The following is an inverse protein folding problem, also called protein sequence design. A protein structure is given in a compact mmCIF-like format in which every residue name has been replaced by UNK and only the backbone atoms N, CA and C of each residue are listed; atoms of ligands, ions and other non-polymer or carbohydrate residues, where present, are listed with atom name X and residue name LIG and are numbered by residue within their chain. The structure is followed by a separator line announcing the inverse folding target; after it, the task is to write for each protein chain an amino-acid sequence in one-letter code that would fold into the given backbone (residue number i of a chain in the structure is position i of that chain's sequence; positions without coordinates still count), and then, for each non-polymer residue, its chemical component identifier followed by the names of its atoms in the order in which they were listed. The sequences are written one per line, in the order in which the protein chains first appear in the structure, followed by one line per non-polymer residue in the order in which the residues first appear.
data_IF_544012020388
#
_entry.id   IF_544012020388
#
_cell.length_a   1.000
_cell.length_b   1.000
_cell.length_c   1.000
_cell.angle_alpha   90.00
_cell.angle_beta   90.00
_cell.angle_gamma   90.00
#
_symmetry.space_group_name_H-M   'P 1'
#
loop_
_entity.id
_entity.type
_entity.pdbx_description
1 polymer ?
#
# COMPACT_ATOMS: atom_id res chain seq x y z
N UNK A 1 -51.74 -16.84 6.02
CA UNK A 1 -50.94 -16.01 4.92
C UNK A 1 -50.41 -15.03 5.45
N UNK A 2 -50.34 -14.14 6.27
CA UNK A 2 -49.78 -12.92 6.30
C UNK A 2 -48.29 -12.90 7.34
N UNK A 3 -48.30 -14.37 8.12
CA UNK A 3 -47.40 -14.88 8.71
C UNK A 3 -46.27 -14.99 7.70
N UNK A 4 -46.41 -15.78 6.84
CA UNK A 4 -45.62 -16.51 5.45
C UNK A 4 -44.75 -14.98 5.31
N UNK A 5 -45.51 -14.27 4.07
CA UNK A 5 -45.38 -12.82 4.15
C UNK A 5 -44.59 -12.27 4.81
N UNK A 6 -44.78 -12.21 6.12
CA UNK A 6 -43.92 -11.15 6.90
C UNK A 6 -42.62 -12.20 7.34
N UNK A 7 -42.84 -13.07 7.43
CA UNK A 7 -41.05 -13.78 7.55
C UNK A 7 -40.31 -14.18 6.25
N UNK A 8 -40.94 -14.14 4.95
CA UNK A 8 -39.98 -14.02 4.10
C UNK A 8 -39.75 -12.35 4.14
N UNK A 9 -40.41 -11.12 4.50
CA UNK A 9 -40.37 -9.90 3.98
C UNK A 9 -38.96 -9.65 5.16
N UNK A 10 -38.83 -10.07 6.32
CA UNK A 10 -37.72 -10.35 7.71
C UNK A 10 -36.78 -11.11 7.09
N UNK A 11 -36.58 -12.06 5.92
CA UNK A 11 -35.69 -12.97 6.13
C UNK A 11 -35.19 -12.35 4.62
N UNK A 12 -35.57 -11.54 3.92
CA UNK A 12 -35.11 -10.74 2.54
C UNK A 12 -34.45 -9.61 3.00
N UNK A 13 -35.17 -8.47 4.32
CA UNK A 13 -34.34 -7.13 4.60
C UNK A 13 -33.22 -8.11 5.26
N UNK A 14 -32.70 -9.26 5.90
CA UNK A 14 -31.71 -9.34 6.86
C UNK A 14 -30.69 -10.10 5.98
N UNK A 15 -31.11 -10.50 4.57
CA UNK A 15 -30.02 -10.52 3.48
C UNK A 15 -29.68 -9.72 2.63
N UNK A 16 -29.95 -8.63 2.76
CA UNK A 16 -29.40 -7.64 2.28
C UNK A 16 -28.91 -6.95 3.36
N UNK A 17 -29.04 -6.65 4.84
CA UNK A 17 -28.17 -6.65 5.44
C UNK A 17 -26.61 -7.35 6.09
N UNK A 18 -26.30 -8.54 4.99
CA UNK A 18 -25.28 -9.26 5.34
C UNK A 18 -24.41 -8.81 4.32
N UNK A 19 -24.84 -8.62 3.33
CA UNK A 19 -23.74 -7.83 2.00
C UNK A 19 -23.47 -6.19 1.93
N UNK A 20 -23.93 -5.71 3.08
CA UNK A 20 -23.51 -4.50 3.79
C UNK A 20 -22.89 -4.68 5.09
N UNK A 21 -22.70 -6.06 5.28
CA UNK A 21 -21.51 -6.11 6.58
C UNK A 21 -20.26 -6.90 6.43
N UNK A 22 -19.51 -6.78 5.07
CA UNK A 22 -18.79 -6.39 4.41
C UNK A 22 -17.78 -5.22 4.67
N UNK A 23 -17.45 -5.18 6.26
CA UNK A 23 -16.89 -4.07 6.77
C UNK A 23 -16.10 -3.73 5.91
N UNK A 24 -16.00 -2.12 5.71
CA UNK A 24 -14.60 -1.41 4.73
C UNK A 24 -13.23 -2.23 5.03
N UNK A 25 -12.68 -2.77 4.41
CA UNK A 25 -10.96 -3.15 4.26
C UNK A 25 -11.14 -3.84 2.57
N UNK A 26 -10.14 -2.65 1.74
CA UNK A 26 -10.98 -2.59 0.44
C UNK A 26 -10.74 -3.47 -0.35
N UNK A 27 -11.19 -5.15 -0.20
CA UNK A 27 -11.30 -6.26 -1.08
C UNK A 27 -10.37 -6.73 -1.92
N UNK A 28 -9.01 -6.49 -1.49
CA UNK A 28 -7.91 -6.56 -2.30
C UNK A 28 -7.27 -7.76 -1.81
N UNK A 29 -8.38 -8.96 -2.73
CA UNK A 29 -7.16 -10.42 -2.36
C UNK A 29 -6.04 -10.40 -3.25
N UNK A 30 -4.86 -11.25 -3.34
CA UNK A 30 -3.97 -11.27 -3.79
C UNK A 30 -4.02 -10.89 -5.14
N UNK A 31 -4.76 -11.41 -6.16
CA UNK A 31 -4.69 -10.85 -7.74
C UNK A 31 -4.85 -9.32 -8.09
N UNK A 32 -5.49 -8.87 -6.71
CA UNK A 32 -5.60 -7.04 -6.73
C UNK A 32 -4.41 -6.32 -7.21
N UNK A 33 -3.29 -6.75 -6.17
CA UNK A 33 -2.07 -6.49 -6.82
C UNK A 33 -1.49 -6.94 -8.38
N UNK A 34 -1.42 -8.59 -7.86
CA UNK A 34 -0.39 -9.18 -8.66
C UNK A 34 -1.53 -9.58 -10.20
N UNK A 35 -0.91 -9.85 -11.22
CA UNK A 35 -1.10 -10.61 -11.84
C UNK A 35 -0.30 -11.68 -12.35
N UNK A 36 -0.82 -13.06 -12.02
CA UNK A 36 -0.43 -14.39 -11.95
C UNK A 36 -0.31 -14.69 -13.88
N UNK A 37 -0.98 -14.54 -14.86
CA UNK A 37 -0.71 -14.89 -15.97
C UNK A 37 -0.79 -13.44 -16.56
N UNK A 38 -0.52 -12.35 -16.04
CA UNK A 38 -0.76 -11.20 -16.96
C UNK A 38 0.11 -10.01 -15.87
N UNK A 39 1.09 -10.18 -15.18
CA UNK A 39 2.26 -9.53 -15.10
C UNK A 39 2.20 -8.45 -16.12
N UNK A 40 2.79 -7.36 -15.77
CA UNK A 40 3.27 -5.85 -15.84
C UNK A 40 4.36 -5.40 -15.12
N UNK A 41 4.80 -5.64 -14.30
CA UNK A 41 5.64 -5.01 -13.43
C UNK A 41 6.63 -6.15 -13.12
N UNK A 42 7.57 -6.16 -12.04
CA UNK A 42 8.43 -7.02 -11.26
C UNK A 42 7.42 -7.39 -9.79
N UNK A 43 7.67 -8.75 -9.51
CA UNK A 43 7.30 -9.93 -8.81
C UNK A 43 5.76 -9.84 -8.94
N UNK A 44 5.39 -10.32 -10.26
CA UNK A 44 4.03 -10.49 -10.83
C UNK A 44 3.25 -9.62 -10.35
N UNK A 45 3.41 -7.95 -10.67
CA UNK A 45 2.57 -6.99 -10.02
C UNK A 45 1.63 -6.32 -11.65
N UNK A 46 0.13 -6.09 -11.39
CA UNK A 46 -0.97 -6.04 -12.50
C UNK A 46 -0.53 -4.94 -13.29
N UNK A 47 0.12 -4.09 -12.62
CA UNK A 47 0.51 -2.68 -13.28
C UNK A 47 1.88 -2.68 -13.40
N UNK A 48 2.36 -1.63 -14.62
CA UNK A 48 3.45 -1.13 -15.20
C UNK A 48 3.84 -0.20 -14.33
N UNK A 49 5.47 -0.09 -13.86
CA UNK A 49 5.70 1.07 -12.78
C UNK A 49 5.27 2.86 -13.84
N UNK A 50 4.75 3.74 -12.76
CA UNK A 50 4.18 4.68 -13.35
C UNK A 50 6.02 5.67 -13.66
N UNK A 51 6.03 6.14 -14.74
CA UNK A 51 7.25 6.44 -15.05
C UNK A 51 6.23 8.11 -15.56
N UNK A 52 5.44 8.51 -15.55
CA UNK A 52 4.53 9.51 -15.82
C UNK A 52 4.79 10.90 -14.77
N UNK A 53 4.75 10.42 -13.54
CA UNK A 53 4.30 11.18 -12.00
C UNK A 53 5.94 11.22 -11.95
N UNK A 54 5.84 12.67 -12.09
CA UNK A 54 7.38 13.27 -11.65
C UNK A 54 6.88 14.16 -9.95
N UNK A 55 8.08 13.80 -9.06
CA UNK A 55 8.46 13.60 -7.74
C UNK A 55 8.39 15.38 -7.77
N UNK A 56 7.77 16.20 -6.95
CA UNK A 56 7.63 17.54 -7.00
C UNK A 56 8.88 17.76 -6.06
N UNK A 57 9.16 17.46 -5.38
CA UNK A 57 10.68 17.64 -4.26
C UNK A 57 11.54 17.58 -5.70
N UNK A 58 12.11 16.11 -5.78
CA UNK A 58 13.23 15.96 -6.45
C UNK A 58 13.23 16.22 -7.90
N UNK A 59 12.81 16.46 -8.31
CA UNK A 59 12.08 16.83 -9.94
C UNK A 59 12.17 15.70 -10.71
N UNK A 60 12.39 14.30 -10.01
CA UNK A 60 12.55 12.93 -10.92
C UNK A 60 11.54 12.33 -10.90
N UNK A 61 11.56 11.55 -12.01
CA UNK A 61 10.10 10.46 -12.02
C UNK A 61 10.24 9.21 -10.86
N UNK A 62 9.11 8.97 -10.27
CA UNK A 62 9.42 8.21 -9.03
C UNK A 62 10.01 7.11 -9.71
N UNK A 63 9.78 6.04 -8.79
CA UNK A 63 11.09 4.28 -9.09
C UNK A 63 10.59 3.58 -8.27
N UNK A 64 10.87 2.44 -8.28
CA UNK A 64 10.84 1.37 -7.23
C UNK A 64 9.72 0.87 -6.53
N UNK A 65 9.10 0.69 -5.87
CA UNK A 65 7.96 0.83 -5.24
C UNK A 65 6.93 1.56 -4.98
N UNK A 66 7.32 2.46 -5.37
CA UNK A 66 6.56 4.28 -5.37
C UNK A 66 6.05 4.20 -6.66
N UNK A 67 6.85 3.78 -7.92
CA UNK A 67 6.02 3.73 -8.80
C UNK A 67 4.89 2.50 -9.53
N UNK A 68 5.20 1.82 -8.50
CA UNK A 68 4.11 0.57 -9.08
C UNK A 68 2.81 1.08 -8.08
N UNK A 69 3.31 1.33 -6.80
CA UNK A 69 1.68 2.24 -5.91
C UNK A 69 1.33 3.34 -7.13
N UNK A 70 1.55 3.70 -7.64
CA UNK A 70 1.46 4.91 -8.44
C UNK A 70 0.55 4.62 -9.96
N UNK A 71 0.97 3.64 -10.19
CA UNK A 71 0.46 2.98 -11.55
C UNK A 71 -1.21 3.01 -10.92
N UNK A 72 -1.64 2.34 -9.94
CA UNK A 72 -3.06 2.48 -9.63
C UNK A 72 -3.51 3.99 -8.80
N UNK A 73 -2.12 4.42 -7.84
CA UNK A 73 -2.98 5.27 -7.10
C UNK A 73 -2.67 6.91 -7.65
N UNK A 74 -1.94 6.65 -8.37
CA UNK A 74 -2.12 7.89 -9.22
C UNK A 74 -2.92 8.47 -10.55
N UNK A 75 -3.45 9.58 -10.56
CA UNK A 75 -4.58 10.33 -12.09
C UNK A 75 -3.97 9.63 -12.90
N UNK A 76 -5.14 9.33 -13.97
CA UNK A 76 -4.84 8.87 -15.41
C UNK A 76 -4.21 9.95 -16.39
N UNK A 77 -4.38 11.53 -15.27
CA UNK A 77 -3.46 12.44 -15.99
C UNK A 77 -2.53 12.57 -16.26
N UNK A 78 -1.49 11.70 -14.98
CA UNK A 78 -0.11 11.36 -14.82
C UNK A 78 0.06 9.90 -14.46
N UNK A 79 -0.51 9.22 -15.29
CA UNK A 79 -0.39 7.81 -15.92
C UNK A 79 -0.56 6.83 -14.79
N UNK A 80 -1.36 7.18 -13.83
CA UNK A 80 -2.04 5.78 -13.17
C UNK A 80 -3.46 5.90 -13.25
N UNK A 81 -3.91 4.86 -12.64
CA UNK A 81 -5.47 4.09 -13.18
C UNK A 81 -6.23 5.05 -12.45
N UNK A 82 -6.07 5.92 -11.22
CA UNK A 82 -7.17 6.91 -10.67
C UNK A 82 -7.51 5.83 -9.27
N UNK A 83 -6.97 4.90 -8.78
CA UNK A 83 -7.77 4.15 -7.89
C UNK A 83 -7.60 4.99 -6.64
N UNK A 84 -8.61 5.35 -5.72
CA UNK A 84 -7.76 5.86 -4.61
C UNK A 84 -7.37 6.95 -4.65
N UNK A 85 -6.87 7.83 -5.91
CA UNK A 85 -5.54 8.85 -6.02
C UNK A 85 -5.30 9.59 -4.95
N UNK A 86 -4.04 9.31 -5.26
CA UNK A 86 -2.92 10.18 -3.78
C UNK A 86 -2.49 10.93 -4.62
N UNK A 87 -2.12 12.56 -4.20
CA UNK A 87 -1.10 13.27 -4.15
C UNK A 87 -0.06 13.78 -3.60
N UNK A 88 1.15 13.86 -4.15
CA UNK A 88 2.36 14.18 -3.02
C UNK A 88 2.50 15.49 -2.88
N UNK A 89 1.89 16.48 -2.85
CA UNK A 89 1.08 17.69 -2.54
C UNK A 89 0.31 17.60 -1.47
N UNK A 90 -0.36 16.78 -1.30
CA UNK A 90 -1.40 16.93 0.19
C UNK A 90 -1.14 15.85 1.01
N UNK A 91 -0.51 14.75 1.19
CA UNK A 91 0.07 13.40 1.75
C UNK A 91 1.41 14.42 2.07
N UNK A 92 2.25 13.13 2.41
CA UNK A 92 3.58 13.34 3.01
C UNK A 92 4.36 12.86 1.88
N UNK A 93 5.37 14.12 2.09
CA UNK A 93 6.48 13.67 0.45
C UNK A 93 7.06 11.80 0.65
N UNK A 94 6.39 11.45 -0.26
CA UNK A 94 7.11 10.01 -0.87
C UNK A 94 8.05 10.41 -2.04
N UNK A 95 8.94 9.07 -1.92
CA UNK A 95 10.02 8.87 -3.05
C UNK A 95 11.59 9.69 -2.66
N UNK A 96 11.64 10.48 -1.46
CA UNK A 96 11.97 10.95 -0.94
C UNK A 96 13.61 10.47 0.14
N UNK A 97 14.66 10.82 0.56
CA UNK A 97 15.42 11.02 1.30
C UNK A 97 14.58 11.58 2.62
N UNK A 98 13.81 11.19 3.59
CA UNK A 98 13.97 12.03 4.81
C UNK A 98 14.77 13.21 5.78
N UNK A 99 13.83 13.98 5.55
CA UNK A 99 15.33 15.01 6.69
C UNK A 99 15.13 14.60 8.38
N UNK A 100 16.05 14.51 8.82
CA UNK A 100 16.28 13.95 10.42
C UNK A 100 15.86 15.74 10.99
N UNK A 101 15.77 17.14 10.36
CA UNK A 101 15.41 17.87 11.02
C UNK A 101 13.80 18.04 10.83
N UNK A 102 13.25 17.37 10.23
CA UNK A 102 11.73 17.59 9.83
C UNK A 102 11.24 16.23 10.84
N UNK A 103 11.42 15.07 11.10
CA UNK A 103 10.90 14.05 11.66
C UNK A 103 12.32 12.72 11.37
N UNK A 104 12.30 12.14 13.03
CA UNK A 104 13.08 10.93 12.84
C UNK A 104 12.18 10.05 12.14
N UNK A 105 12.80 9.65 10.76
CA UNK A 105 12.10 8.07 10.38
C UNK A 105 13.29 6.82 10.50
N UNK A 106 12.35 6.23 11.29
CA UNK A 106 13.26 4.64 11.24
C UNK A 106 13.45 4.08 10.05
N UNK A 107 14.97 3.38 10.32
CA UNK A 107 15.20 2.89 8.76
C UNK A 107 14.41 1.66 8.41
N UNK A 108 14.10 0.80 9.34
CA UNK A 108 12.78 0.07 9.01
C UNK A 108 11.69 0.36 8.23
N UNK A 109 11.33 1.72 7.82
CA UNK A 109 10.09 2.00 7.08
C UNK A 109 10.91 2.76 5.45
N UNK A 110 12.02 2.29 5.66
CA UNK A 110 13.35 3.04 4.42
C UNK A 110 13.05 1.91 3.47
N UNK A 111 12.72 2.31 2.25
CA UNK A 111 13.63 1.77 1.44
C UNK A 111 14.80 2.22 0.38
N UNK A 112 16.11 1.17 0.28
CA UNK A 112 17.19 2.77 -0.02
C UNK A 112 17.05 3.83 0.32
N UNK A 113 17.21 4.23 1.85
CA UNK A 113 17.16 5.44 2.12
C UNK A 113 16.18 6.10 1.77
N UNK A 114 14.62 5.99 1.08
CA UNK A 114 14.01 6.80 0.75
C UNK A 114 12.66 5.99 1.51
N UNK A 115 12.07 7.36 1.72
CA UNK A 115 11.05 6.97 2.43
C UNK A 115 9.36 6.32 1.19
N UNK A 116 9.26 5.65 0.96
CA UNK A 116 8.63 4.67 -0.06
C UNK A 116 6.77 5.06 0.34
N UNK A 117 5.64 4.71 -0.16
CA UNK A 117 4.38 4.26 -0.24
C UNK A 117 4.44 2.76 1.19
N UNK A 118 5.35 2.24 0.71
CA UNK A 118 5.71 0.94 1.95
C UNK A 118 6.16 1.46 3.49
N UNK A 119 6.83 2.41 2.98
CA UNK A 119 6.94 2.87 4.92
C UNK A 119 6.24 3.07 5.68
N UNK A 120 4.73 3.64 5.46
CA UNK A 120 3.96 3.79 5.85
C UNK A 120 2.47 2.69 5.66
N UNK A 121 2.66 2.10 4.82
CA UNK A 121 1.54 1.27 4.55
C UNK A 121 2.43 -0.48 3.88
N UNK A 122 1.10 -1.22 4.55
CA UNK A 122 2.01 -2.27 4.88
C UNK A 122 0.30 -3.51 4.61
N UNK A 123 0.50 -3.54 2.60
CA UNK A 123 -1.13 -4.33 2.26
C UNK A 123 -0.65 -6.05 2.86
N UNK A 124 0.17 -6.62 3.04
CA UNK A 124 0.23 -7.94 3.21
C UNK A 124 -0.05 -8.79 4.61
N UNK A 125 -0.36 -9.99 4.67
CA UNK A 125 -1.17 -10.58 3.62
C UNK A 125 -2.56 -9.88 3.22
N UNK A 126 -2.85 -9.16 4.69
CA UNK A 126 -4.03 -8.35 4.49
C UNK A 126 -4.24 -7.39 5.74
N UNK A 127 -3.38 -6.49 5.54
CA UNK A 127 -2.96 -5.49 6.82
C UNK A 127 -4.83 -5.18 7.34
N UNK A 128 -5.33 -4.90 8.60
CA UNK A 128 -6.37 -4.73 8.95
C UNK A 128 -6.38 -3.48 9.58
N UNK A 129 -5.29 -3.14 8.89
CA UNK A 129 -4.89 -1.36 9.71
C UNK A 129 -5.96 -0.71 9.00
N UNK A 130 -6.15 0.69 9.56
CA UNK A 130 -6.76 1.77 8.65
C UNK A 130 -5.90 2.05 7.37
N UNK A 131 -6.61 1.57 6.42
CA UNK A 131 -5.77 2.05 5.23
C UNK A 131 -4.61 1.08 4.98
N UNK A 132 -4.57 0.03 5.78
CA UNK A 132 -2.79 -0.54 5.71
C UNK A 132 -1.76 -0.15 6.32
N UNK A 133 -1.80 0.75 7.16
CA UNK A 133 -1.23 1.77 7.93
C UNK A 133 -0.52 0.73 8.60
N UNK A 134 1.09 0.58 8.89
CA UNK A 134 1.88 -0.02 9.99
C UNK A 134 1.66 0.25 11.05
N UNK A 135 0.96 0.69 11.35
CA UNK A 135 0.15 0.62 12.58
C UNK A 135 -1.62 0.96 13.50
N UNK A 136 -1.39 0.50 14.50
CA UNK A 136 -3.45 0.87 14.24
C UNK A 136 -3.78 2.32 14.64
N UNK A 137 -4.43 2.89 14.00
CA UNK A 137 -5.12 4.25 14.56
C UNK A 137 -6.08 3.98 14.91
N UNK A 138 -7.15 3.11 14.90
CA UNK A 138 -8.55 2.63 14.81
C UNK A 138 -8.94 3.30 14.31
N UNK A 139 -8.79 3.32 13.00
CA UNK A 139 -10.11 3.44 11.64
C UNK A 139 -10.24 5.15 12.02
N UNK A 140 -8.75 5.64 12.09
CA UNK A 140 -8.25 7.37 11.95
C UNK A 140 -8.26 8.21 13.30
N UNK A 141 -9.49 6.75 14.35
CA UNK A 141 -9.55 7.91 15.76
C UNK A 141 -8.05 7.81 16.63
N UNK A 142 -6.77 7.12 16.28
CA UNK A 142 -5.89 7.26 17.22
C UNK A 142 -4.70 7.49 15.81
N UNK A 143 -4.69 8.30 15.23
CA UNK A 143 -4.18 8.36 14.00
C UNK A 143 -2.87 9.22 14.23
N UNK A 144 -2.78 9.81 15.48
CA UNK A 144 -1.73 10.38 16.80
C UNK A 144 -0.69 9.26 16.81
N UNK A 145 -0.71 8.02 16.56
CA UNK A 145 -0.01 7.13 17.31
C UNK A 145 0.85 6.66 15.97
N UNK A 146 -0.32 7.05 14.49
CA UNK A 146 0.62 7.25 13.07
C UNK A 146 2.16 8.14 13.14
N UNK A 147 1.43 9.17 13.67
CA UNK A 147 2.10 10.29 13.47
C UNK A 147 3.27 10.19 14.28
N UNK A 148 3.25 9.68 15.46
CA UNK A 148 4.65 9.18 16.47
C UNK A 148 6.18 8.57 15.92
N UNK A 149 5.78 7.79 14.75
CA UNK A 149 6.33 6.75 13.83
C UNK A 149 7.48 7.39 13.56
N UNK A 150 7.49 8.45 13.11
CA UNK A 150 8.15 9.50 12.94
C UNK A 150 8.60 11.06 13.46
N UNK A 151 7.58 11.07 14.23
CA UNK A 151 7.72 13.05 15.09
C UNK A 151 7.21 12.67 16.23
N UNK A 152 8.24 11.27 17.35
CA UNK A 152 8.33 10.90 18.66
C UNK A 152 8.33 11.92 19.52
N UNK A 153 8.99 12.86 19.22
CA UNK A 153 9.01 14.47 20.00
C UNK A 153 7.81 14.87 20.53
N UNK A 154 6.71 14.52 19.44
CA UNK A 154 5.52 15.58 19.57
C UNK A 154 4.17 14.18 19.86
N UNK A 155 4.64 13.03 20.52
CA UNK A 155 3.97 11.91 21.14
C UNK A 155 3.79 11.89 22.23
N UNK A 156 2.66 11.16 22.72
CA UNK A 156 2.84 10.95 24.44
C UNK A 156 3.96 9.75 24.32
N UNK A 157 4.69 9.84 25.01
CA UNK A 157 6.05 8.52 25.34
C UNK A 157 5.55 7.46 25.62
N UNK A 158 4.30 6.84 26.12
CA UNK A 158 4.30 5.73 26.35
C UNK A 158 3.31 5.22 25.14
N UNK A 159 2.71 6.15 23.94
CA UNK A 159 2.40 5.74 22.78
C UNK A 159 3.46 5.41 22.03
N UNK A 160 4.57 5.82 22.10
CA UNK A 160 5.90 5.59 21.39
C UNK A 160 6.32 4.21 21.96
N UNK A 161 6.74 4.01 23.02
CA UNK A 161 6.74 2.27 23.70
C UNK A 161 6.22 1.50 23.35
N UNK A 162 4.84 1.80 23.40
CA UNK A 162 3.73 0.35 23.62
C UNK A 162 3.37 0.39 21.71
N UNK A 163 3.59 1.12 20.79
CA UNK A 163 3.74 1.19 19.77
C UNK A 163 4.12 -0.27 18.89
N UNK A 164 2.83 -0.66 18.59
CA UNK A 164 2.84 -1.95 17.43
C UNK A 164 2.95 -1.67 16.12
N UNK A 165 4.12 -2.27 15.45
CA UNK A 165 4.35 -1.66 14.29
C UNK A 165 3.84 -3.18 13.09
N UNK A 166 3.02 -2.98 11.96
CA UNK A 166 2.67 -3.94 11.47
C UNK A 166 3.90 -4.15 10.40
N UNK A 167 4.60 -5.24 10.05
CA UNK A 167 6.03 -5.33 9.24
C UNK A 167 6.24 -6.87 8.57
N UNK A 168 5.14 -6.88 7.53
CA UNK A 168 5.20 -8.34 7.18
C UNK A 168 5.58 -8.37 5.56
N UNK A 169 6.13 -7.06 4.93
CA UNK A 169 6.40 -6.67 3.87
C UNK A 169 7.57 -5.98 4.19
N UNK A 170 8.67 -7.10 4.53
CA UNK A 170 9.83 -6.33 4.37
C UNK A 170 10.73 -7.73 3.34
N UNK A 171 10.86 -7.04 2.17
CA UNK A 171 11.69 -7.63 0.77
C UNK A 171 13.47 -7.70 1.67
N UNK A 172 13.94 -6.73 2.42
CA UNK A 172 15.21 -7.20 3.14
C UNK A 172 15.68 -8.84 3.68
N UNK A 173 14.45 -9.07 4.53
CA UNK A 173 14.79 -10.14 4.74
C UNK A 173 14.15 -11.54 3.86
N UNK A 174 14.15 -11.29 2.75
CA UNK A 174 13.86 -12.16 1.49
C UNK A 174 15.35 -12.24 0.13
N UNK A 175 16.70 -12.63 0.88
CA UNK A 175 17.21 -12.34 -0.28
C UNK A 175 16.83 -13.14 -1.64
N UNK A 176 15.96 -12.71 -2.76
CA UNK A 176 15.80 -13.14 -4.24
C UNK A 176 17.17 -13.50 -4.42
N UNK A 177 17.36 -14.90 -5.32
CA UNK A 177 18.58 -15.23 -5.55
C UNK A 177 18.46 -13.81 -7.35
N UNK A 178 19.81 -13.98 -7.60
CA UNK A 178 20.21 -12.61 -8.15
C UNK A 178 19.65 -13.21 -9.89
N UNK A 179 18.63 -12.49 -10.34
CA UNK A 179 18.17 -12.96 -12.08
C UNK A 179 19.22 -12.74 -12.62
N UNK A 180 18.89 -14.42 -12.99
CA UNK A 180 19.76 -14.93 -14.11
C UNK A 180 19.43 -14.26 -15.49
N UNK A 181 20.39 -13.73 -15.87
CA UNK A 181 20.06 -13.20 -17.20
C UNK A 181 19.42 -14.51 -18.40
N UNK A 182 18.66 -13.83 -19.28
CA UNK A 182 18.08 -14.40 -20.19
C UNK A 182 18.68 -15.34 -20.82
N UNK A 183 18.87 -16.59 -21.02
CA UNK A 183 19.40 -17.38 -21.88
C UNK A 183 19.66 -16.98 -22.71
N UNK A 184 20.71 -17.29 -23.76
CA UNK A 184 20.99 -16.41 -25.13
C UNK A 184 20.18 -17.39 -25.75
N UNK A 185 19.64 -16.66 -27.07
CA UNK A 185 18.63 -17.48 -28.14
C UNK A 185 19.57 -18.33 -28.57
N UNK A 186 18.99 -19.34 -28.79
CA UNK A 186 19.24 -20.85 -28.83
C UNK A 186 19.74 -20.26 -30.51
N UNK A 187 21.09 -21.05 -31.41
CA UNK A 187 21.45 -20.80 -32.28
C UNK A 187 20.17 -21.23 -33.50
N UNK A 188 19.70 -20.14 -34.43
CA UNK A 188 19.04 -20.59 -35.82
C UNK A 188 19.68 -22.15 -36.40
N UNK A 189 18.97 -23.39 -36.38
CA UNK A 189 19.45 -24.38 -36.76
C UNK A 189 19.10 -23.83 -38.46
N UNK A 190 20.25 -23.99 -39.19
CA UNK A 190 20.49 -23.69 -40.69
C UNK A 190 19.96 -25.80 -41.35
#
# INVERSE_FOLDING_TARGET
MFLRVFAVGVFVLSLVSISWASGAHDGLLCTGCHGIHNAKGEIIFAVEPNKKSINPKTKQPYTGTTALCLGCHETPDKGGMGIMAVSPNMSHPYGIVPSAKVANVPGTFLRDNKLECVGCHDPHPSNPNYKYLRVDAEKGAKMQNFCAMCHPMKADPKVVREMKIFDSMDERNFTLPTPVAPAAPAPKKK
#
